data_IF_816448142596
#
_entry.id   IF_816448142596
#
_cell.length_a   1.000
_cell.length_b   1.000
_cell.length_c   1.000
_cell.angle_alpha   90.00
_cell.angle_beta   90.00
_cell.angle_gamma   90.00
#
_symmetry.space_group_name_H-M   'P 1'
#
loop_
_entity.id
_entity.type
_entity.pdbx_description
1 polymer ?
#
# COMPACT_ATOMS: atom_id res chain seq x y z
N UNK A 1 -41.35 -34.35 25.65
CA UNK A 1 -40.62 -33.29 26.17
C UNK A 1 -39.06 -33.41 26.87
N UNK A 2 -38.36 -33.75 25.98
CA UNK A 2 -36.95 -33.96 26.22
C UNK A 2 -36.34 -32.86 26.60
N UNK A 3 -35.89 -32.15 28.01
CA UNK A 3 -35.33 -31.39 28.42
C UNK A 3 -33.75 -31.60 28.82
N UNK A 4 -33.22 -30.76 27.33
CA UNK A 4 -31.99 -30.99 27.15
C UNK A 4 -31.05 -30.78 28.42
N UNK A 5 -30.01 -31.44 28.12
CA UNK A 5 -28.94 -31.55 29.30
C UNK A 5 -28.30 -30.14 29.65
N UNK A 6 -28.00 -29.61 31.22
CA UNK A 6 -27.92 -28.89 31.05
C UNK A 6 -26.30 -28.61 30.56
N UNK A 7 -25.85 -29.13 30.00
CA UNK A 7 -24.43 -29.33 29.66
C UNK A 7 -24.44 -28.70 27.54
N UNK A 8 -25.85 -29.50 27.43
CA UNK A 8 -25.78 -28.78 26.29
C UNK A 8 -26.01 -27.47 25.86
N UNK A 9 -26.80 -26.77 26.94
CA UNK A 9 -27.23 -25.35 27.08
C UNK A 9 -25.53 -24.07 27.12
N UNK A 10 -24.89 -24.95 27.93
CA UNK A 10 -23.09 -24.39 28.65
C UNK A 10 -22.60 -24.59 26.77
N UNK A 11 -22.95 -25.73 25.97
CA UNK A 11 -21.82 -26.08 24.95
C UNK A 11 -22.10 -25.03 24.07
N UNK A 12 -24.21 -24.44 24.11
CA UNK A 12 -24.60 -23.59 22.92
C UNK A 12 -23.32 -22.07 23.15
N UNK A 13 -23.74 -21.62 24.87
CA UNK A 13 -23.09 -20.49 25.39
C UNK A 13 -21.33 -20.31 24.93
N UNK A 14 -21.30 -21.40 25.39
CA UNK A 14 -19.67 -21.55 24.84
C UNK A 14 -19.10 -21.27 23.14
N UNK A 15 -20.20 -21.50 22.30
CA UNK A 15 -19.76 -21.77 21.04
C UNK A 15 -20.41 -19.91 20.46
N UNK A 16 -21.71 -20.04 21.23
CA UNK A 16 -21.61 -18.22 20.81
C UNK A 16 -20.57 -17.87 21.50
N UNK A 17 -20.16 -18.06 22.59
CA UNK A 17 -18.43 -16.54 22.88
C UNK A 17 -17.91 -16.86 22.14
N UNK A 18 -17.37 -18.03 21.34
CA UNK A 18 -16.10 -18.23 20.56
C UNK A 18 -16.88 -17.58 19.30
N UNK A 19 -17.69 -17.52 18.82
CA UNK A 19 -17.77 -16.96 17.54
C UNK A 19 -17.60 -15.59 17.69
N UNK A 20 -18.17 -14.60 19.19
CA UNK A 20 -18.22 -13.54 18.86
C UNK A 20 -16.31 -12.73 19.33
N UNK A 21 -15.48 -14.18 19.93
CA UNK A 21 -14.06 -13.73 20.34
C UNK A 21 -13.77 -14.12 19.03
N UNK A 22 -14.03 -14.78 17.94
CA UNK A 22 -13.05 -15.12 16.78
C UNK A 22 -13.74 -13.68 15.81
N UNK A 23 -14.79 -13.14 15.99
CA UNK A 23 -15.55 -12.35 15.14
C UNK A 23 -14.49 -10.72 15.84
N UNK A 24 -13.98 -10.82 17.16
CA UNK A 24 -13.23 -9.12 17.64
C UNK A 24 -11.85 -9.46 17.18
N UNK A 25 -11.29 -10.34 16.90
CA UNK A 25 -9.63 -11.32 16.73
C UNK A 25 -9.76 -10.76 15.38
N UNK A 26 -10.58 -11.00 14.54
CA UNK A 26 -10.91 -10.60 13.03
C UNK A 26 -10.72 -9.15 12.94
N UNK A 27 -11.85 -8.58 13.24
CA UNK A 27 -11.95 -6.74 13.27
C UNK A 27 -10.70 -6.38 13.94
N UNK A 28 -9.82 -6.74 14.99
CA UNK A 28 -8.49 -5.81 15.46
C UNK A 28 -7.46 -6.66 14.27
N UNK A 29 -7.21 -7.05 13.88
CA UNK A 29 -6.38 -8.28 12.69
C UNK A 29 -6.66 -6.75 11.41
N UNK A 30 -8.01 -6.87 11.51
CA UNK A 30 -8.19 -5.72 10.46
C UNK A 30 -7.54 -4.33 9.97
N UNK A 31 -7.71 -3.75 11.33
CA UNK A 31 -7.46 -2.81 11.82
C UNK A 31 -6.18 -2.73 12.27
N UNK A 32 -5.19 -3.73 12.12
CA UNK A 32 -3.82 -3.51 12.96
C UNK A 32 -3.84 -3.96 11.17
N UNK A 33 -3.69 -4.20 10.37
CA UNK A 33 -3.40 -4.35 8.71
C UNK A 33 -3.87 -3.01 8.31
N UNK A 34 -4.68 -2.46 8.69
CA UNK A 34 -4.97 -1.24 7.68
C UNK A 34 -3.79 -0.24 8.15
N UNK A 35 -3.76 -0.37 9.45
CA UNK A 35 -2.51 0.58 9.80
C UNK A 35 -1.20 0.52 9.47
N UNK A 36 -1.02 -1.33 8.99
CA UNK A 36 0.27 -1.20 8.59
C UNK A 36 0.52 -0.69 7.37
N UNK A 37 -0.75 -0.51 6.41
CA UNK A 37 -0.54 0.21 5.08
C UNK A 37 -0.69 1.04 4.92
N UNK A 38 -1.22 2.30 5.86
CA UNK A 38 -1.46 3.67 5.85
C UNK A 38 0.34 3.35 6.29
N UNK A 39 1.55 3.45 7.05
CA UNK A 39 2.35 3.06 7.98
C UNK A 39 3.51 3.05 6.41
N UNK A 40 2.75 2.07 5.95
CA UNK A 40 3.78 1.71 4.00
C UNK A 40 3.75 2.78 3.30
N UNK A 41 2.43 3.21 2.81
CA UNK A 41 2.03 4.06 2.33
C UNK A 41 2.59 5.44 2.26
N UNK A 42 2.93 6.00 3.90
CA UNK A 42 3.57 6.97 4.45
C UNK A 42 5.17 6.87 4.20
N UNK A 43 5.23 5.73 4.45
CA UNK A 43 6.90 5.56 4.08
C UNK A 43 7.13 5.59 2.80
N UNK A 44 6.72 4.99 1.82
CA UNK A 44 6.65 5.46 0.50
C UNK A 44 6.61 6.79 0.23
N UNK A 45 5.24 7.44 0.36
CA UNK A 45 5.45 8.71 -0.35
C UNK A 45 6.51 9.56 0.24
N UNK A 46 7.12 9.74 1.99
CA UNK A 46 8.26 10.06 2.47
C UNK A 46 9.81 9.79 1.89
N UNK A 47 9.77 8.47 1.49
CA UNK A 47 10.95 8.46 0.81
C UNK A 47 11.05 8.54 -0.72
N UNK A 48 9.63 9.00 -1.82
CA UNK A 48 9.63 9.24 -2.75
C UNK A 48 9.72 11.04 -2.57
N UNK A 49 9.05 11.45 -1.64
CA UNK A 49 9.31 13.02 -1.69
C UNK A 49 10.94 12.92 -1.56
N UNK A 50 11.72 12.03 -0.53
CA UNK A 50 13.62 12.64 -0.56
C UNK A 50 14.10 12.49 -1.61
N UNK A 51 14.17 11.59 -2.21
CA UNK A 51 14.62 11.16 -3.73
C UNK A 51 14.17 12.08 -5.02
N UNK A 52 12.96 12.26 -4.93
CA UNK A 52 12.17 13.63 -5.87
C UNK A 52 13.27 14.58 -5.57
N UNK A 53 13.39 15.79 -4.29
CA UNK A 53 13.86 16.53 -3.69
C UNK A 53 15.59 16.36 -4.19
N UNK A 54 16.33 15.75 -4.31
CA UNK A 54 17.53 14.87 -4.62
C UNK A 54 17.90 14.48 -6.11
N UNK A 55 16.63 14.21 -6.82
CA UNK A 55 16.57 14.25 -8.07
C UNK A 55 17.93 15.22 -8.78
N UNK A 56 17.37 16.63 -8.54
CA UNK A 56 18.03 17.35 -9.61
C UNK A 56 19.37 17.65 -9.26
N UNK A 57 20.03 17.06 -7.99
CA UNK A 57 21.09 17.87 -7.86
C UNK A 57 22.12 16.41 -7.82
N UNK A 58 21.73 15.44 -7.51
CA UNK A 58 22.27 14.08 -7.80
C UNK A 58 22.26 13.31 -9.68
N UNK A 59 23.68 13.15 -9.71
CA UNK A 59 23.63 12.80 -11.41
C UNK A 59 23.57 11.00 -11.54
N UNK A 60 23.96 10.89 -10.48
CA UNK A 60 23.88 9.18 -10.48
C UNK A 60 22.39 8.36 -10.62
N UNK A 61 21.76 9.77 -9.57
CA UNK A 61 20.07 9.28 -9.74
C UNK A 61 19.58 9.16 -10.96
N UNK A 62 19.64 10.57 -11.22
CA UNK A 62 19.17 11.20 -12.98
C UNK A 62 19.54 10.33 -13.68
N UNK A 63 20.70 9.52 -13.49
CA UNK A 63 20.90 8.11 -14.80
C UNK A 63 20.05 6.97 -14.37
N UNK A 64 19.93 6.24 -12.93
CA UNK A 64 19.27 5.40 -13.07
C UNK A 64 17.55 5.71 -12.69
N UNK A 65 17.40 7.16 -13.02
CA UNK A 65 15.69 7.00 -13.36
C UNK A 65 16.03 7.11 -15.13
N UNK A 66 16.98 7.56 -15.81
CA UNK A 66 16.54 7.72 -17.20
C UNK A 66 16.69 6.14 -17.41
N UNK A 67 17.63 5.40 -17.23
CA UNK A 67 17.74 3.86 -17.83
C UNK A 67 16.26 3.15 -16.93
N UNK A 68 15.51 3.09 -16.24
CA UNK A 68 14.56 2.15 -15.57
C UNK A 68 13.38 2.77 -15.28
N UNK A 69 13.01 4.10 -15.28
CA UNK A 69 11.80 4.51 -15.52
C UNK A 69 11.02 4.67 -16.77
N UNK A 70 11.72 4.60 -17.90
CA UNK A 70 10.60 4.43 -19.08
C UNK A 70 10.08 2.90 -19.45
N UNK A 71 10.56 2.05 -18.68
CA UNK A 71 10.13 0.54 -18.78
C UNK A 71 9.03 0.46 -17.76
N UNK A 72 9.05 1.78 -16.75
CA UNK A 72 7.58 1.59 -15.38
C UNK A 72 6.75 2.47 -15.91
N UNK A 73 7.09 2.97 -16.90
CA UNK A 73 5.89 4.33 -17.19
C UNK A 73 4.65 3.26 -17.72
N UNK A 74 3.92 3.79 -17.47
CA UNK A 74 2.55 3.39 -17.74
C UNK A 74 1.89 4.25 -19.01
N UNK A 75 1.03 3.98 -19.96
CA UNK A 75 0.24 4.39 -21.10
C UNK A 75 -0.19 5.70 -20.37
N UNK A 76 -0.87 6.45 -19.12
CA UNK A 76 -1.41 7.11 -18.48
C UNK A 76 -0.34 7.85 -17.89
N UNK A 77 0.81 7.61 -17.66
CA UNK A 77 1.98 8.11 -17.19
C UNK A 77 2.44 8.99 -18.76
N UNK A 78 2.74 8.21 -19.37
CA UNK A 78 3.34 8.91 -20.45
C UNK A 78 2.10 10.45 -21.18
N UNK A 79 0.88 10.00 -21.09
CA UNK A 79 -0.02 10.47 -21.69
C UNK A 79 0.40 11.89 -20.68
N UNK A 80 0.29 11.96 -19.73
CA UNK A 80 0.21 12.76 -18.24
C UNK A 80 1.99 13.75 -18.59
N UNK A 81 2.51 13.37 -19.92
CA UNK A 81 3.82 13.85 -19.71
C UNK A 81 5.20 13.95 -18.86
N UNK A 82 4.74 12.93 -17.61
CA UNK A 82 5.72 12.50 -16.58
C UNK A 82 7.14 13.13 -17.22
N UNK A 83 7.49 12.20 -18.18
CA UNK A 83 9.22 11.98 -17.98
C UNK A 83 9.44 13.46 -18.76
N UNK A 84 8.69 13.99 -19.73
CA UNK A 84 8.83 15.55 -20.04
C UNK A 84 9.15 16.66 -18.43
N UNK A 85 8.56 16.45 -17.65
CA UNK A 85 8.59 17.13 -16.32
C UNK A 85 9.39 17.13 -15.44
N UNK A 86 10.42 15.62 -15.88
CA UNK A 86 11.59 15.29 -15.43
C UNK A 86 12.80 15.78 -15.86
N UNK A 87 12.52 15.69 -17.14
CA UNK A 87 13.87 15.08 -17.76
C UNK A 87 13.30 16.70 -19.09
N UNK A 88 13.22 18.14 -18.94
CA UNK A 88 12.58 18.99 -19.71
C UNK A 88 13.93 19.21 -21.34
N UNK A 89 14.78 18.82 -21.04
CA UNK A 89 16.37 19.49 -21.87
C UNK A 89 15.80 18.11 -23.08
N UNK A 90 15.32 17.10 -22.74
CA UNK A 90 15.35 16.13 -24.13
C UNK A 90 13.77 16.09 -25.08
N UNK A 91 13.18 17.20 -24.51
CA UNK A 91 12.47 17.68 -25.55
C UNK A 91 13.01 18.40 -26.86
N UNK A 92 14.03 19.50 -26.48
CA UNK A 92 14.57 20.10 -27.32
C UNK A 92 15.34 19.24 -28.11
N UNK A 93 15.92 18.39 -28.34
CA UNK A 93 16.84 17.23 -29.05
C UNK A 93 15.42 16.45 -30.28
N UNK A 94 14.20 17.05 -30.22
CA UNK A 94 13.93 16.45 -31.61
C UNK A 94 12.69 17.70 -32.28
N UNK A 95 13.90 18.27 -32.95
CA UNK A 95 13.75 19.60 -33.80
C UNK A 95 15.08 18.95 -35.42
#
# INVERSE_FOLDING_TARGET
MSKSRPTDARIKELAEKKVQLDAQIAALDARRRLSQKKDEDRLKWLLGTLVFDRLSAEPALQELVRRDLPDRLSQRDRDRGLWQILFPEEREGRS
#
